data_IF_766396027998
#
_entry.id   IF_766396027998
#
_cell.length_a   1.000
_cell.length_b   1.000
_cell.length_c   1.000
_cell.angle_alpha   90.00
_cell.angle_beta   90.00
_cell.angle_gamma   90.00
#
_symmetry.space_group_name_H-M   'P 1'
#
loop_
_entity.id
_entity.type
_entity.pdbx_description
1 polymer ?
#
# COMPACT_ATOMS: atom_id res chain seq x y z
N UNK A 1 36.52 24.22 -5.00
CA UNK A 1 35.40 23.69 -4.28
C UNK A 1 34.95 23.56 -5.18
N UNK A 2 34.05 22.29 -5.37
CA UNK A 2 32.96 22.51 -6.85
C UNK A 2 31.56 23.14 -5.80
N UNK A 3 31.69 23.35 -7.03
CA UNK A 3 30.16 24.44 -6.58
C UNK A 3 28.83 23.39 -7.39
N UNK A 4 29.00 22.46 -7.10
CA UNK A 4 27.97 21.35 -7.30
C UNK A 4 27.77 20.62 -6.91
N UNK A 5 28.73 20.75 -5.50
CA UNK A 5 27.95 19.63 -4.98
C UNK A 5 26.64 19.63 -3.20
N UNK A 6 25.61 19.09 -3.80
CA UNK A 6 24.57 19.41 -3.48
C UNK A 6 24.39 18.43 -2.37
N UNK A 7 24.68 18.68 -0.73
CA UNK A 7 24.62 17.37 -0.08
C UNK A 7 23.39 16.41 -0.01
N UNK A 8 23.60 15.25 -0.03
CA UNK A 8 23.33 13.98 -0.14
C UNK A 8 22.46 14.16 1.15
N UNK A 9 20.91 13.83 1.22
CA UNK A 9 19.71 14.00 2.37
C UNK A 9 20.20 13.27 3.34
N UNK A 10 20.53 13.14 4.47
CA UNK A 10 20.28 12.14 5.94
C UNK A 10 19.32 11.06 5.47
N UNK A 11 18.95 9.77 4.80
CA UNK A 11 18.15 9.12 4.80
C UNK A 11 17.47 9.07 6.68
N UNK A 12 16.46 9.14 6.66
CA UNK A 12 16.38 8.68 7.82
C UNK A 12 16.77 7.68 8.28
N UNK A 13 17.65 6.91 8.68
CA UNK A 13 17.39 5.16 9.42
C UNK A 13 16.41 4.49 9.43
N UNK A 14 16.69 3.03 8.98
CA UNK A 14 15.90 2.32 9.13
C UNK A 14 13.99 2.56 8.49
N UNK A 15 14.22 3.87 7.96
CA UNK A 15 12.69 3.60 7.01
C UNK A 15 12.66 3.09 5.43
N UNK A 16 11.62 2.58 5.26
CA UNK A 16 11.29 2.28 3.84
C UNK A 16 11.49 3.85 2.63
N UNK A 17 12.25 3.66 1.56
CA UNK A 17 12.39 4.06 0.84
C UNK A 17 11.34 5.09 0.36
N UNK A 18 10.18 4.21 0.25
CA UNK A 18 8.92 4.24 -0.60
C UNK A 18 8.21 4.76 0.22
N UNK A 19 7.17 4.21 1.02
CA UNK A 19 6.42 4.88 1.95
C UNK A 19 6.79 5.78 3.32
N UNK A 20 8.26 5.52 3.45
CA UNK A 20 8.66 6.60 4.90
C UNK A 20 7.89 5.62 6.40
N UNK A 21 7.43 4.50 5.90
CA UNK A 21 7.10 3.39 7.41
C UNK A 21 8.52 3.22 7.73
N UNK A 22 8.32 3.11 8.57
CA UNK A 22 9.25 2.44 9.76
C UNK A 22 9.66 1.17 8.93
N UNK A 23 10.88 0.59 8.93
CA UNK A 23 11.22 -1.27 8.70
C UNK A 23 11.72 -1.16 10.72
N UNK A 24 11.29 -2.10 10.45
CA UNK A 24 11.02 -2.30 12.34
C UNK A 24 11.69 -3.21 12.66
N UNK A 25 13.13 -2.61 13.39
CA UNK A 25 14.74 -3.16 13.61
C UNK A 25 14.24 -3.72 15.23
N UNK A 26 13.64 -3.55 15.70
CA UNK A 26 13.81 -3.69 17.37
C UNK A 26 12.44 -3.10 18.04
N UNK A 27 11.25 -2.78 17.27
CA UNK A 27 9.88 -2.52 18.08
C UNK A 27 9.31 -3.66 18.22
N UNK A 28 9.44 -5.01 17.57
CA UNK A 28 8.84 -6.08 17.76
C UNK A 28 9.31 -6.73 19.15
N UNK A 29 10.81 -6.37 19.89
CA UNK A 29 11.59 -7.27 20.46
C UNK A 29 11.17 -6.39 22.04
N UNK A 30 10.98 -4.97 21.80
CA UNK A 30 10.28 -4.16 22.77
C UNK A 30 8.61 -4.25 23.43
N UNK A 31 8.02 -4.75 22.57
CA UNK A 31 6.28 -4.65 22.63
C UNK A 31 6.04 -6.53 22.31
N UNK A 32 6.54 -7.04 22.13
CA UNK A 32 6.49 -8.72 22.24
C UNK A 32 7.91 -9.22 22.63
N UNK A 33 7.67 -9.23 23.89
CA UNK A 33 8.46 -9.47 25.41
C UNK A 33 8.82 -11.05 25.20
N UNK A 34 7.78 -11.91 24.54
CA UNK A 34 7.40 -13.36 24.50
C UNK A 34 6.78 -14.29 23.08
N UNK A 35 7.02 -13.12 22.19
CA UNK A 35 7.13 -14.14 20.97
C UNK A 35 8.34 -15.04 20.66
N UNK A 36 9.13 -15.64 20.79
CA UNK A 36 9.80 -16.43 20.69
C UNK A 36 9.78 -16.05 19.17
N UNK A 37 11.26 -16.49 18.54
CA UNK A 37 11.25 -16.38 17.08
C UNK A 37 10.82 -17.85 16.22
N UNK A 38 11.04 -18.89 17.54
CA UNK A 38 10.52 -20.30 17.20
C UNK A 38 8.99 -20.62 17.15
N UNK A 39 8.15 -19.33 17.31
CA UNK A 39 7.05 -19.05 17.05
C UNK A 39 6.33 -18.73 15.51
N UNK A 40 7.35 -17.89 15.38
CA UNK A 40 6.88 -17.28 13.37
C UNK A 40 7.44 -18.60 12.96
N UNK A 41 8.28 -19.14 12.96
CA UNK A 41 8.57 -20.54 12.34
C UNK A 41 7.76 -21.54 12.66
N UNK A 42 7.39 -21.92 14.02
CA UNK A 42 6.45 -23.21 13.93
C UNK A 42 4.97 -22.87 13.26
N UNK A 43 4.66 -21.65 13.25
CA UNK A 43 3.82 -21.50 12.45
C UNK A 43 3.93 -21.87 11.26
N UNK A 44 4.86 -21.05 10.18
CA UNK A 44 5.27 -21.37 9.22
C UNK A 44 5.36 -22.81 8.87
N UNK A 45 6.21 -23.65 9.39
CA UNK A 45 5.97 -24.96 9.20
C UNK A 45 4.84 -26.03 9.53
N UNK A 46 4.01 -25.26 9.99
CA UNK A 46 2.47 -25.82 10.52
C UNK A 46 1.84 -26.30 9.27
N UNK A 47 1.61 -25.20 8.47
CA UNK A 47 1.46 -25.09 6.96
C UNK A 47 1.57 -26.43 5.98
N UNK A 48 1.75 -27.35 6.24
CA UNK A 48 1.62 -28.61 5.86
C UNK A 48 2.15 -28.37 4.02
N UNK A 49 3.12 -28.34 3.57
CA UNK A 49 3.94 -29.70 2.94
C UNK A 49 5.38 -29.04 2.56
N UNK A 50 6.76 -29.57 2.64
CA UNK A 50 8.03 -29.68 2.69
C UNK A 50 8.62 -28.63 2.94
N UNK A 51 8.72 -28.92 4.34
CA UNK A 51 10.54 -27.90 4.62
C UNK A 51 10.64 -28.71 5.94
N UNK A 52 11.81 -29.86 5.58
CA UNK A 52 12.68 -30.65 6.70
C UNK A 52 12.86 -29.39 8.17
N UNK A 53 12.79 -29.62 9.42
CA UNK A 53 13.06 -29.21 10.29
C UNK A 53 14.13 -28.12 10.15
N UNK A 54 14.44 -27.36 9.73
CA UNK A 54 15.35 -26.20 9.28
C UNK A 54 15.23 -24.79 10.38
N UNK A 55 16.17 -24.19 10.36
CA UNK A 55 15.98 -22.94 11.18
C UNK A 55 15.66 -22.03 10.33
N UNK A 56 15.79 -22.20 9.26
CA UNK A 56 15.25 -21.00 8.24
C UNK A 56 14.06 -21.68 7.42
N UNK A 57 13.29 -20.43 6.77
CA UNK A 57 12.37 -20.76 5.57
C UNK A 57 13.01 -19.90 4.32
N UNK A 58 13.11 -20.43 2.94
CA UNK A 58 13.16 -20.04 2.00
C UNK A 58 12.04 -20.46 0.68
N UNK A 59 12.12 -19.53 -0.40
CA UNK A 59 11.44 -19.78 -1.08
C UNK A 59 11.05 -18.47 -2.64
N UNK A 60 10.55 -18.56 -2.86
CA UNK A 60 10.24 -17.50 -4.47
C UNK A 60 9.30 -16.71 -3.44
N UNK A 61 9.37 -15.26 -3.77
CA UNK A 61 8.53 -14.34 -3.43
C UNK A 61 7.22 -14.30 -4.02
N UNK A 62 6.84 -15.11 -4.89
CA UNK A 62 5.15 -15.55 -5.44
C UNK A 62 4.70 -16.03 -3.81
N UNK A 63 5.38 -16.88 -3.27
CA UNK A 63 4.57 -17.47 -2.18
C UNK A 63 4.60 -16.89 -0.91
N UNK A 64 5.17 -15.58 -0.73
CA UNK A 64 5.57 -15.05 0.36
C UNK A 64 3.55 -14.64 0.74
N UNK A 65 2.71 -14.52 -0.31
CA UNK A 65 1.15 -13.90 0.14
C UNK A 65 0.45 -14.91 0.93
N UNK A 66 1.03 -16.28 1.00
CA UNK A 66 0.54 -17.62 1.97
C UNK A 66 1.40 -17.09 3.42
N UNK A 67 2.52 -16.73 3.50
CA UNK A 67 3.33 -16.52 4.18
C UNK A 67 2.88 -14.97 5.61
N UNK A 68 2.58 -14.20 4.53
CA UNK A 68 1.73 -12.78 5.05
C UNK A 68 0.63 -13.92 5.73
N UNK A 69 -0.24 -14.79 5.39
CA UNK A 69 -1.34 -15.09 6.14
C UNK A 69 -1.35 -15.79 7.69
N UNK A 70 -0.07 -15.65 8.18
CA UNK A 70 0.04 -16.42 8.83
C UNK A 70 1.19 -14.79 10.54
N UNK A 71 1.64 -14.00 10.06
CA UNK A 71 2.53 -13.17 10.95
C UNK A 71 1.62 -11.81 10.79
N UNK A 72 1.77 -10.01 11.51
CA UNK A 72 1.53 -8.97 11.43
C UNK A 72 2.48 -8.33 10.81
N UNK A 73 3.83 -9.24 10.51
CA UNK A 73 5.23 -8.59 10.34
C UNK A 73 5.29 -8.00 8.87
N UNK A 74 4.37 -7.40 8.21
CA UNK A 74 4.75 -6.91 6.77
C UNK A 74 5.89 -5.39 7.21
N UNK A 75 5.93 -5.30 8.64
CA UNK A 75 7.04 -3.39 8.37
C UNK A 75 8.22 -4.38 8.70
N UNK A 76 8.37 -5.71 8.79
CA UNK A 76 9.75 -6.31 8.80
C UNK A 76 9.88 -7.33 7.32
N UNK A 77 9.15 -7.36 6.73
CA UNK A 77 9.58 -7.92 5.65
C UNK A 77 9.51 -7.18 3.90
N UNK A 78 10.68 -7.10 3.86
CA UNK A 78 11.88 -6.08 3.13
C UNK A 78 12.51 -6.63 2.02
N UNK A 79 12.65 -5.62 1.05
CA UNK A 79 13.69 -6.17 -0.08
C UNK A 79 14.14 -4.84 0.15
N UNK A 80 15.55 -4.91 -0.69
CA UNK A 80 16.20 -3.92 -1.06
C UNK A 80 17.03 -3.06 -2.80
N UNK A 81 16.69 -1.91 -2.87
CA UNK A 81 17.99 -2.02 -4.14
C UNK A 81 19.57 -1.58 -3.43
N UNK A 82 20.60 -2.28 -3.96
CA UNK A 82 21.74 -1.90 -3.41
C UNK A 82 22.87 -1.56 -4.76
N UNK A 83 23.51 -0.61 -4.21
CA UNK A 83 24.26 0.44 -5.11
C UNK A 83 25.74 -0.55 -5.01
N UNK A 84 26.68 -1.03 -5.82
CA UNK A 84 27.26 -1.85 -5.71
C UNK A 84 28.12 -1.48 -6.87
N UNK A 85 29.73 -1.13 -6.56
CA UNK A 85 30.45 -0.94 -7.39
C UNK A 85 31.51 0.49 -7.02
N UNK A 86 32.33 1.33 -7.57
CA UNK A 86 33.10 2.39 -7.15
C UNK A 86 32.43 3.59 -8.15
N UNK A 87 32.62 4.61 -7.77
CA UNK A 87 32.13 6.13 -7.87
C UNK A 87 31.72 6.33 -9.13
N UNK A 88 32.16 5.76 -10.38
CA UNK A 88 32.06 6.19 -11.54
C UNK A 88 31.66 4.68 -12.25
N UNK A 89 31.23 3.68 -11.53
CA UNK A 89 31.15 2.71 -12.17
C UNK A 89 29.67 1.58 -11.39
N UNK A 90 28.98 2.42 -10.61
CA UNK A 90 28.07 2.35 -9.91
C UNK A 90 26.92 1.57 -10.67
N UNK A 91 26.64 -0.01 -9.93
CA UNK A 91 25.24 -0.66 -10.83
C UNK A 91 24.51 -0.83 -9.54
N UNK A 92 22.96 -0.67 -9.90
CA UNK A 92 22.18 -0.69 -8.87
C UNK A 92 21.19 -2.55 -9.26
N UNK A 93 21.55 -3.04 -7.49
CA UNK A 93 20.66 -4.67 -8.34
C UNK A 93 19.26 -4.56 -7.14
N UNK A 94 18.89 -4.91 -7.48
CA UNK A 94 16.96 -5.73 -6.82
C UNK A 94 17.80 -6.79 -6.28
N UNK A 95 17.52 -6.75 -5.00
CA UNK A 95 17.30 -7.95 -3.75
C UNK A 95 16.24 -8.77 -3.86
N UNK A 96 16.61 -10.27 -3.32
CA UNK A 96 15.18 -11.00 -2.99
C UNK A 96 14.39 -9.94 -1.43
N UNK A 97 14.06 -11.53 -1.09
CA UNK A 97 12.86 -10.60 0.67
C UNK A 97 13.35 -11.36 1.50
N UNK A 98 13.82 -10.31 2.60
CA UNK A 98 14.03 -10.83 3.80
C UNK A 98 13.58 -9.53 4.96
N UNK A 99 13.63 -10.67 6.33
CA UNK A 99 13.40 -9.47 7.28
C UNK A 99 14.32 -8.79 8.26
N UNK A 100 13.91 -7.80 8.10
CA UNK A 100 14.63 -6.94 9.44
C UNK A 100 14.94 -7.21 10.68
N UNK A 101 15.58 -7.95 11.19
CA UNK A 101 16.04 -8.38 12.12
C UNK A 101 16.85 -7.40 12.75
N UNK A 102 16.80 -7.12 13.82
CA UNK A 102 18.25 -6.64 14.92
C UNK A 102 19.06 -7.24 14.46
N UNK A 103 20.39 -7.07 14.03
CA UNK A 103 21.75 -7.75 14.17
C UNK A 103 22.68 -6.55 14.70
N UNK A 104 23.69 -6.44 15.26
CA UNK A 104 24.26 -5.89 16.23
C UNK A 104 24.93 -5.17 15.47
N UNK A 105 24.98 -5.29 13.95
CA UNK A 105 25.67 -4.80 12.78
C UNK A 105 25.43 -3.89 11.94
N UNK A 106 23.98 -3.54 12.12
CA UNK A 106 23.03 -2.87 11.18
C UNK A 106 23.43 -3.39 9.30
N UNK A 107 23.55 -4.64 9.46
CA UNK A 107 23.33 -5.28 8.07
C UNK A 107 22.77 -6.01 7.99
N UNK A 108 21.69 -6.02 6.67
CA UNK A 108 20.82 -6.51 6.54
C UNK A 108 21.66 -7.89 5.60
N UNK A 109 20.97 -9.09 5.22
CA UNK A 109 21.32 -9.64 4.20
C UNK A 109 20.37 -10.37 4.19
N UNK A 110 20.14 -10.48 2.44
CA UNK A 110 19.13 -10.56 1.71
C UNK A 110 19.23 -11.24 0.39
N UNK A 111 18.80 -12.31 -0.34
CA UNK A 111 18.65 -13.33 -1.16
C UNK A 111 19.36 -12.33 -2.46
N UNK A 112 20.41 -12.57 -3.03
CA UNK A 112 20.58 -11.52 -4.75
C UNK A 112 19.84 -12.30 -6.01
N UNK A 113 18.95 -13.24 -5.67
CA UNK A 113 18.01 -13.21 -6.36
C UNK A 113 16.79 -12.82 -5.94
N UNK A 114 15.86 -12.00 -6.92
CA UNK A 114 15.10 -10.46 -6.52
C UNK A 114 13.71 -11.87 -6.74
N UNK A 115 13.76 -12.53 -7.23
CA UNK A 115 12.64 -13.76 -6.89
C UNK A 115 12.96 -14.92 -5.96
N UNK A 116 13.60 -14.59 -4.64
CA UNK A 116 14.22 -15.68 -3.31
C UNK A 116 13.46 -14.37 -2.64
N UNK A 117 13.14 -15.13 -1.05
CA UNK A 117 12.57 -14.91 -0.51
C UNK A 117 13.81 -15.88 0.89
N UNK A 118 14.44 -15.22 2.17
CA UNK A 118 15.02 -16.14 2.90
C UNK A 118 14.85 -15.38 4.13
N UNK A 119 13.73 -16.50 5.29
CA UNK A 119 13.58 -16.23 6.69
C UNK A 119 14.49 -17.02 7.55
N UNK A 120 15.86 -16.49 8.21
CA UNK A 120 16.49 -17.34 9.29
C UNK A 120 18.17 -16.84 8.92
N UNK A 121 18.64 -17.50 9.79
CA UNK A 121 19.82 -17.42 10.69
C UNK A 121 21.04 -17.16 9.35
N UNK A 122 21.22 -15.59 9.02
CA UNK A 122 22.02 -15.66 7.80
C UNK A 122 23.45 -16.82 7.68
N UNK A 123 24.16 -17.30 8.55
CA UNK A 123 25.76 -18.26 8.60
C UNK A 123 24.96 -19.47 8.07
N UNK A 124 23.48 -19.82 7.71
CA UNK A 124 22.93 -21.14 6.81
C UNK A 124 22.91 -20.87 5.74
N UNK A 125 23.16 -20.08 4.93
CA UNK A 125 22.86 -19.72 3.45
C UNK A 125 23.96 -18.56 3.17
N UNK A 126 25.04 -18.68 3.54
CA UNK A 126 25.89 -17.14 2.88
C UNK A 126 26.06 -16.97 1.35
N UNK A 127 26.22 -17.86 0.66
CA UNK A 127 26.82 -17.72 -0.69
C UNK A 127 25.46 -17.06 -1.84
N UNK A 128 24.37 -17.05 -0.95
CA UNK A 128 22.95 -16.58 -1.89
C UNK A 128 23.00 -14.76 -1.64
N UNK A 129 23.67 -14.35 -0.38
CA UNK A 129 22.89 -13.55 0.46
C UNK A 129 23.75 -12.30 -0.09
N UNK A 130 23.34 -11.30 -0.13
CA UNK A 130 23.84 -9.64 -0.58
C UNK A 130 23.43 -9.15 1.21
N UNK A 131 25.18 -8.57 1.41
CA UNK A 131 25.24 -7.15 2.60
C UNK A 131 24.49 -6.46 2.05
N UNK A 132 23.53 -5.63 2.72
CA UNK A 132 22.91 -4.41 2.32
C UNK A 132 22.71 -3.67 3.83
N UNK A 133 23.49 -2.83 3.67
CA UNK A 133 23.74 -1.98 4.85
C UNK A 133 22.67 -0.62 5.17
N UNK A 134 21.80 -0.69 6.36
CA UNK A 134 21.05 0.11 6.58
C UNK A 134 21.56 1.57 6.97
N UNK A 135 22.64 1.57 6.75
CA UNK A 135 23.46 3.00 7.37
C UNK A 135 24.45 3.26 6.47
N UNK A 136 24.54 4.64 5.80
CA UNK A 136 25.87 5.02 5.53
C UNK A 136 26.37 4.99 7.07
N UNK A 137 27.32 4.71 6.92
CA UNK A 137 28.20 4.79 8.33
C UNK A 137 29.18 6.30 7.44
N UNK A 138 28.43 7.10 7.39
CA UNK A 138 28.91 8.58 6.71
C UNK A 138 30.46 8.93 7.76
N UNK A 139 30.07 8.87 8.99
CA UNK A 139 31.37 9.48 9.74
C UNK A 139 32.16 8.17 10.13
N UNK A 140 32.27 7.03 9.81
CA UNK A 140 33.37 6.18 10.46
C UNK A 140 33.97 5.13 9.10
N UNK A 141 33.59 5.71 7.96
CA UNK A 141 34.31 5.04 6.87
C UNK A 141 34.61 5.72 5.68
N UNK A 142 35.98 6.19 5.38
CA UNK A 142 35.99 6.69 3.94
C UNK A 142 35.88 5.58 2.92
N UNK A 143 36.31 4.26 3.14
CA UNK A 143 35.16 3.67 2.21
C UNK A 143 34.05 3.14 1.52
N UNK A 144 34.23 2.80 0.56
CA UNK A 144 33.12 2.57 -0.62
C UNK A 144 31.84 1.39 -0.38
N UNK A 145 31.30 1.74 0.97
CA UNK A 145 30.09 1.05 1.35
C UNK A 145 29.10 1.38 0.57
N UNK A 146 28.72 0.35 -0.42
CA UNK A 146 27.39 -0.44 -0.23
C UNK A 146 26.24 0.59 0.27
N UNK A 147 25.54 1.57 -0.58
CA UNK A 147 24.35 1.90 -0.27
C UNK A 147 23.25 1.24 -0.76
N UNK A 148 22.26 1.11 0.17
CA UNK A 148 20.75 0.43 0.23
C UNK A 148 19.72 0.87 0.54
N UNK A 149 18.71 1.05 -0.21
CA UNK A 149 17.34 1.76 -0.76
C UNK A 149 16.26 0.76 -0.44
N UNK A 150 16.35 0.27 1.32
CA UNK A 150 15.08 -0.71 1.59
C UNK A 150 13.57 -0.36 0.91
N UNK A 151 12.91 -1.19 0.47
CA UNK A 151 11.61 -1.05 0.49
C UNK A 151 10.71 -2.38 0.93
N UNK A 152 9.60 -2.26 1.73
CA UNK A 152 8.82 -3.04 2.64
C UNK A 152 8.41 -3.61 1.05
N UNK A 153 8.18 -4.75 0.98
CA UNK A 153 7.55 -5.93 0.33
C UNK A 153 6.32 -5.75 -0.15
N UNK A 154 5.26 -5.10 0.69
CA UNK A 154 4.12 -4.72 0.43
C UNK A 154 4.31 -3.74 -0.61
N UNK A 155 4.73 -2.16 0.09
CA UNK A 155 5.16 -1.73 -0.65
C UNK A 155 5.57 -1.57 -2.16
N UNK A 156 7.01 -2.35 -2.38
CA UNK A 156 7.14 -2.89 -3.60
C UNK A 156 5.84 -3.59 -4.66
N UNK A 157 5.00 -4.51 -4.08
CA UNK A 157 3.86 -5.00 -4.76
C UNK A 157 2.98 -3.73 -4.98
N UNK A 158 2.47 -3.06 -4.26
CA UNK A 158 1.84 -1.84 -4.69
C UNK A 158 2.63 -1.19 -5.45
N UNK A 159 3.76 -1.30 -6.10
CA UNK A 159 4.74 -0.29 -6.72
C UNK A 159 4.40 -0.99 -8.40
N UNK A 160 4.70 -2.01 -8.11
CA UNK A 160 4.92 -3.27 -9.34
C UNK A 160 3.35 -3.56 -10.15
N UNK A 161 2.21 -2.54 -9.35
CA UNK A 161 0.69 -2.59 -10.52
C UNK A 161 0.87 -1.54 -10.99
N UNK A 162 1.64 -0.36 -10.31
CA UNK A 162 1.18 1.45 -11.33
C UNK A 162 2.70 1.30 -11.99
N UNK A 163 3.30 0.17 -12.12
CA UNK A 163 4.54 0.71 -13.14
C UNK A 163 4.92 -0.88 -13.21
N UNK A 164 5.98 -1.02 -14.51
CA UNK A 164 5.79 -2.27 -15.10
C UNK A 164 7.40 -2.66 -14.26
N UNK A 165 7.24 -3.71 -13.77
CA UNK A 165 8.42 -4.30 -12.70
C UNK A 165 9.84 -4.60 -13.56
N UNK A 166 9.48 -4.73 -14.98
CA UNK A 166 11.25 -5.17 -15.80
C UNK A 166 11.51 -3.61 -16.52
N UNK A 167 10.46 -2.83 -16.74
CA UNK A 167 11.22 -0.86 -16.45
C UNK A 167 11.71 -0.67 -15.44
N UNK A 168 11.07 -0.82 -14.07
CA UNK A 168 11.99 -0.52 -13.08
C UNK A 168 13.22 -1.31 -12.72
N UNK A 169 13.70 -2.42 -13.06
CA UNK A 169 14.83 -3.21 -13.05
C UNK A 169 15.92 -2.82 -14.12
N UNK A 170 15.39 -2.18 -15.52
CA UNK A 170 16.19 -1.64 -16.48
C UNK A 170 16.82 -0.70 -15.98
N UNK A 171 15.66 0.43 -15.51
CA UNK A 171 16.04 1.87 -14.96
C UNK A 171 16.50 1.85 -13.80
N UNK A 172 17.08 0.95 -12.48
CA UNK A 172 17.12 0.92 -11.39
C UNK A 172 17.88 2.17 -10.97
N UNK A 173 18.64 2.56 -11.32
CA UNK A 173 19.44 3.64 -11.09
C UNK A 173 18.35 5.30 -11.02
N UNK A 174 17.79 5.11 -11.95
CA UNK A 174 16.99 6.44 -12.60
C UNK A 174 15.55 5.94 -11.46
N UNK A 175 15.28 4.94 -11.30
CA UNK A 175 14.36 4.77 -9.59
C UNK A 175 14.78 5.21 -8.46
N UNK A 176 15.87 4.49 -8.24
CA UNK A 176 16.34 4.81 -7.08
C UNK A 176 16.54 6.82 -6.87
N UNK A 177 16.78 7.19 -7.86
CA UNK A 177 16.94 8.58 -7.91
C UNK A 177 15.53 9.07 -7.44
N UNK A 178 14.10 8.50 -8.48
CA UNK A 178 13.23 9.18 -7.93
C UNK A 178 12.98 8.95 -6.65
N UNK A 179 13.05 8.06 -5.73
CA UNK A 179 13.00 7.53 -4.11
C UNK A 179 13.25 8.83 -3.88
N UNK A 180 15.07 9.47 -3.98
CA UNK A 180 16.00 10.68 -3.48
C UNK A 180 15.24 11.61 -3.78
N UNK A 181 14.55 12.33 -4.93
CA UNK A 181 13.78 13.20 -5.67
C UNK A 181 12.40 13.18 -4.27
N UNK A 182 11.72 12.16 -4.28
CA UNK A 182 10.48 11.74 -3.25
C UNK A 182 10.68 12.35 -2.03
N UNK A 183 12.02 11.89 -1.67
CA UNK A 183 12.70 12.10 -0.34
C UNK A 183 12.56 13.80 -0.26
N UNK A 184 13.21 14.71 -0.70
CA UNK A 184 13.54 16.18 -0.53
C UNK A 184 12.36 16.72 -0.88
N UNK A 185 11.13 16.13 -1.88
CA UNK A 185 9.80 17.06 -1.68
C UNK A 185 9.18 16.67 -0.42
N UNK A 186 9.48 15.61 0.00
CA UNK A 186 8.84 15.48 1.69
C UNK A 186 9.36 16.45 2.57
N UNK A 187 10.40 16.41 2.32
CA UNK A 187 11.52 17.50 3.16
C UNK A 187 11.35 18.96 3.37
N UNK A 188 11.47 19.13 2.14
CA UNK A 188 11.13 20.58 1.47
C UNK A 188 9.86 21.06 1.72
N UNK A 189 8.71 20.20 1.76
CA UNK A 189 6.78 20.56 2.15
C UNK A 189 6.91 20.53 3.29
N UNK A 190 7.77 19.91 4.06
CA UNK A 190 7.63 20.07 5.83
C UNK A 190 8.92 20.82 6.18
N UNK A 191 7.84 21.80 6.61
CA UNK A 191 8.19 22.49 8.04
C UNK A 191 8.24 21.02 9.20
N UNK A 192 9.08 20.38 9.82
CA UNK A 192 8.75 19.10 9.82
C UNK A 192 8.00 18.61 10.83
N UNK A 193 7.19 17.79 10.59
CA UNK A 193 5.82 18.04 10.01
C UNK A 193 5.55 17.25 11.43
N UNK A 194 4.77 18.54 12.62
CA UNK A 194 4.53 18.27 13.86
C UNK A 194 3.40 17.20 13.90
N UNK A 195 2.65 16.84 12.86
CA UNK A 195 1.61 16.19 12.51
C UNK A 195 1.81 14.77 12.23
N UNK A 196 3.05 14.60 11.69
CA UNK A 196 3.58 13.24 11.37
C UNK A 196 4.11 12.64 12.31
N UNK A 197 5.13 13.54 12.63
CA UNK A 197 6.00 13.34 14.09
C UNK A 197 5.19 12.68 15.29
N UNK A 198 4.07 13.99 15.49
CA UNK A 198 3.49 14.05 16.58
C UNK A 198 2.02 12.81 16.13
N UNK A 199 1.88 12.15 15.26
CA UNK A 199 0.86 11.09 14.59
C UNK A 199 1.68 9.84 14.94
N UNK A 200 2.84 10.11 14.70
CA UNK A 200 3.75 8.94 15.22
C UNK A 200 4.05 8.68 16.56
N UNK A 201 4.39 10.02 17.40
CA UNK A 201 4.15 10.36 19.24
C UNK A 201 2.74 9.80 19.58
N UNK A 202 1.57 9.76 18.81
CA UNK A 202 0.35 9.56 19.41
C UNK A 202 0.35 8.09 19.57
N UNK A 203 0.58 7.72 17.88
CA UNK A 203 0.51 6.51 17.61
C UNK A 203 1.40 5.72 18.62
N UNK A 204 2.49 6.07 19.16
CA UNK A 204 3.46 5.31 20.04
C UNK A 204 2.23 5.47 21.61
N UNK A 205 1.72 6.59 21.93
CA UNK A 205 0.80 6.99 23.20
C UNK A 205 0.02 5.65 23.21
N UNK A 206 -0.51 5.46 21.63
CA UNK A 206 -1.95 4.70 21.69
C UNK A 206 -1.65 3.55 20.93
N UNK A 207 -1.94 2.40 21.58
CA UNK A 207 -1.33 1.17 20.40
C UNK A 207 -2.41 0.92 19.50
N UNK A 208 -3.68 1.21 19.78
CA UNK A 208 -4.81 1.14 19.12
C UNK A 208 -4.46 1.80 17.72
N UNK A 209 -4.12 2.55 17.50
CA UNK A 209 -3.67 3.92 16.82
C UNK A 209 -2.61 3.97 15.68
N UNK A 210 -1.72 2.75 15.50
CA UNK A 210 -0.69 2.23 14.88
C UNK A 210 -1.03 2.19 13.77
N UNK A 211 -1.22 3.06 12.61
CA UNK A 211 -2.09 2.91 11.17
C UNK A 211 -0.49 2.47 10.49
N UNK A 212 0.29 3.02 11.13
CA UNK A 212 1.64 2.51 10.01
C UNK A 212 2.24 0.98 10.29
N UNK A 213 1.39 0.16 11.44
CA UNK A 213 1.55 -1.15 11.15
C UNK A 213 0.22 -2.11 11.19
N UNK A 214 -0.77 -1.31 10.45
CA UNK A 214 -1.90 -1.77 10.22
C UNK A 214 -1.49 -2.42 8.02
N UNK A 215 -1.53 -3.64 7.97
CA UNK A 215 -0.79 -4.09 6.73
C UNK A 215 -2.04 -3.63 5.70
N UNK A 216 -1.30 -2.54 4.65
CA UNK A 216 -1.79 -2.29 3.35
C UNK A 216 -2.44 -3.33 2.46
N UNK A 217 -2.69 -4.66 3.10
CA UNK A 217 -3.26 -5.15 1.96
C UNK A 217 -3.98 -6.07 2.80
N UNK A 218 -4.23 -6.38 4.22
CA UNK A 218 -5.00 -6.50 5.21
C UNK A 218 -5.46 -6.01 6.21
N UNK A 219 -6.64 -6.02 5.46
CA UNK A 219 -7.52 -4.68 6.22
C UNK A 219 -8.87 -5.61 6.79
N UNK A 220 -8.57 -6.00 8.28
CA UNK A 220 -10.08 -6.97 8.89
C UNK A 220 -11.42 -6.10 8.85
N UNK A 221 -10.93 -4.55 8.65
CA UNK A 221 -12.28 -3.83 8.68
C UNK A 221 -13.13 -4.01 7.25
N UNK A 222 -12.30 -3.96 6.04
CA UNK A 222 -12.86 -4.34 4.71
C UNK A 222 -13.32 -5.53 4.79
N UNK A 223 -12.62 -6.87 5.30
CA UNK A 223 -13.43 -7.97 5.23
C UNK A 223 -14.45 -8.53 6.15
N UNK A 224 -14.61 -7.51 7.82
CA UNK A 224 -15.54 -7.73 8.27
C UNK A 224 -16.60 -7.16 7.63
N UNK A 225 -16.38 -5.82 6.43
CA UNK A 225 -17.46 -5.02 5.69
C UNK A 225 -17.80 -6.01 5.01
N UNK A 226 -17.41 -6.99 4.32
CA UNK A 226 -17.87 -7.97 3.14
C UNK A 226 -18.67 -8.62 3.69
N UNK A 227 -18.43 -9.39 4.70
CA UNK A 227 -19.22 -10.41 5.90
C UNK A 227 -20.44 -9.58 5.86
N UNK A 228 -20.85 -8.67 6.67
CA UNK A 228 -21.36 -7.92 7.08
C UNK A 228 -22.53 -7.86 5.66
N UNK A 229 -22.03 -6.90 5.04
CA UNK A 229 -22.70 -7.11 3.27
C UNK A 229 -23.57 -8.50 2.94
N UNK A 230 -22.59 -9.78 3.04
CA UNK A 230 -23.28 -10.65 2.63
C UNK A 230 -24.12 -11.52 3.45
N UNK A 231 -24.05 -11.05 4.47
CA UNK A 231 -25.37 -11.47 5.75
C UNK A 231 -26.59 -11.00 5.31
N UNK A 232 -26.02 -9.14 5.27
CA UNK A 232 -27.23 -8.65 4.51
C UNK A 232 -28.29 -9.01 3.86
N UNK A 233 -27.36 -8.98 2.65
CA UNK A 233 -27.62 -9.38 1.22
C UNK A 233 -28.50 -10.84 1.43
N UNK A 234 -27.74 -12.19 1.97
CA UNK A 234 -28.85 -13.39 2.16
C UNK A 234 -29.91 -12.97 3.06
N UNK A 235 -29.97 -12.18 4.49
CA UNK A 235 -31.31 -12.19 4.62
C UNK A 235 -32.53 -11.23 3.77
N UNK A 236 -32.28 -10.24 2.91
CA UNK A 236 -32.82 -9.28 1.75
C UNK A 236 -33.40 -10.31 1.34
N UNK A 237 -32.26 -11.31 0.41
CA UNK A 237 -33.05 -12.41 -0.95
C UNK A 237 -34.27 -13.58 -0.09
N UNK A 238 -34.03 -13.74 1.62
CA UNK A 238 -34.72 -14.88 2.17
C UNK A 238 -36.21 -14.00 2.04
N UNK A 239 -35.90 -12.64 2.64
CA UNK A 239 -37.46 -12.11 3.10
C UNK A 239 -38.06 -11.63 1.52
N UNK A 240 -37.33 -11.59 0.48
CA UNK A 240 -37.89 -11.58 -1.34
C UNK A 240 -38.77 -13.08 -1.52
N UNK A 241 -37.91 -14.32 -1.10
CA UNK A 241 -38.75 -15.55 -1.34
C UNK A 241 -39.50 -15.78 -0.68
N UNK A 242 -39.44 -15.22 0.99
CA UNK A 242 -40.64 -15.68 1.68
C UNK A 242 -42.24 -15.04 1.76
N UNK A 243 -41.85 -13.86 0.23
CA UNK A 243 -43.43 -13.13 0.12
C UNK A 243 -43.57 -12.17 1.32
N UNK A 244 -42.34 -12.34 2.71
CA UNK A 244 -43.10 -11.46 3.92
C UNK A 244 -42.80 -9.49 2.99
N UNK A 245 -44.14 -9.23 2.73
CA UNK A 245 -44.40 -7.82 2.17
C UNK A 245 -43.90 -7.22 3.65
N UNK A 246 -42.78 -6.78 3.21
CA UNK A 246 -42.04 -5.59 4.15
C UNK A 246 -42.71 -4.42 4.53
N UNK A 247 -43.89 -4.53 5.09
CA UNK A 247 -44.68 -3.78 5.96
C UNK A 247 -43.36 -2.64 6.46
N UNK A 248 -43.59 -1.49 5.64
CA UNK A 248 -42.13 -0.65 6.31
C UNK A 248 -42.24 -0.15 7.61
N UNK A 249 -42.08 -0.82 8.31
CA UNK A 249 -41.49 -0.75 10.04
C UNK A 249 -40.74 1.08 10.03
N UNK A 250 -41.44 2.33 9.69
CA UNK A 250 -40.88 2.81 10.06
C UNK A 250 -39.75 3.02 11.34
N UNK A 251 -38.77 3.08 11.14
CA UNK A 251 -37.91 2.76 12.29
C UNK A 251 -38.01 4.53 13.27
N UNK A 252 -38.77 4.28 14.41
CA UNK A 252 -39.40 5.87 15.23
C UNK A 252 -38.19 5.95 16.03
N UNK A 253 -37.28 7.04 15.24
CA UNK A 253 -35.89 7.73 16.18
C UNK A 253 -34.55 8.15 15.19
N UNK A 254 -35.07 9.21 14.76
CA UNK A 254 -33.90 9.73 14.41
C UNK A 254 -33.83 10.06 12.92
N UNK A 255 -34.58 10.22 12.16
CA UNK A 255 -34.28 10.85 10.57
C UNK A 255 -34.42 12.11 11.39
N UNK A 256 -33.01 12.80 11.26
CA UNK A 256 -32.86 14.06 11.46
C UNK A 256 -33.81 14.13 10.10
N UNK A 257 -34.62 14.63 10.03
CA UNK A 257 -35.68 15.06 8.86
C UNK A 257 -35.15 16.37 7.96
N UNK A 258 -33.86 15.89 6.99
CA UNK A 258 -33.74 16.53 6.04
C UNK A 258 -34.94 16.34 4.76
N UNK A 259 -36.00 16.50 5.20
CA UNK A 259 -36.95 16.29 4.22
C UNK A 259 -36.26 16.73 2.80
N UNK A 260 -35.97 15.64 1.99
CA UNK A 260 -35.06 16.33 0.80
C UNK A 260 -36.05 17.38 0.27
N UNK A 261 -35.88 18.82 0.10
CA UNK A 261 -36.47 19.65 -0.25
C UNK A 261 -37.28 19.51 -1.40
N UNK A 262 -38.51 19.30 -1.29
CA UNK A 262 -39.73 18.81 -2.55
C UNK A 262 -39.37 19.73 -3.49
N UNK A 263 -38.44 19.24 -4.29
CA UNK A 263 -38.04 19.72 -5.91
C UNK A 263 -38.79 19.53 -6.61
N UNK A 264 -39.44 20.44 -7.03
CA UNK A 264 -40.32 20.59 -8.09
C UNK A 264 -39.94 20.14 -9.12
N UNK A 265 -40.86 18.63 -9.41
CA UNK A 265 -40.31 18.42 -10.81
C UNK A 265 -40.22 18.67 -11.79
N UNK A 266 -40.45 20.48 -12.12
CA UNK A 266 -40.20 21.02 -12.98
C UNK A 266 -38.76 21.16 -13.23
N UNK A 267 -38.49 20.28 -14.30
CA UNK A 267 -37.01 20.14 -15.28
C UNK A 267 -35.91 20.08 -15.07
N UNK A 268 -35.55 19.22 -14.34
CA UNK A 268 -34.62 18.11 -14.78
C UNK A 268 -34.21 17.46 -15.62
N UNK A 269 -34.19 17.91 -16.87
CA UNK A 269 -33.89 18.18 -18.11
C UNK A 269 -33.18 16.23 -17.90
N UNK A 270 -34.73 14.98 -18.36
CA UNK A 270 -34.00 13.91 -18.29
C UNK A 270 -32.80 13.71 -19.30
N UNK A 271 -31.80 13.69 -18.43
CA UNK A 271 -30.61 13.01 -19.57
C UNK A 271 -30.54 11.61 -19.36
N UNK A 272 -30.92 11.52 -20.47
CA UNK A 272 -29.98 9.76 -20.71
C UNK A 272 -29.26 9.45 -21.40
N UNK A 273 -28.40 8.93 -20.83
CA UNK A 273 -27.51 8.24 -21.47
C UNK A 273 -26.92 6.64 -21.68
N UNK A 274 -26.45 6.80 -22.74
CA UNK A 274 -25.81 5.19 -22.68
C UNK A 274 -25.45 4.21 -21.88
N UNK A 275 -25.01 3.46 -20.67
CA UNK A 275 -24.53 2.83 -19.63
C UNK A 275 -22.72 3.45 -19.92
N UNK A 276 -22.29 3.17 -21.34
CA UNK A 276 -21.26 3.51 -21.15
C UNK A 276 -20.43 4.77 -20.93
N UNK A 277 -21.09 5.98 -21.49
CA UNK A 277 -20.92 7.42 -21.09
C UNK A 277 -21.42 6.84 -19.88
N UNK A 278 -22.42 6.75 -19.12
CA UNK A 278 -22.22 7.43 -17.80
C UNK A 278 -21.23 6.21 -16.53
N UNK A 279 -20.84 5.17 -16.95
CA UNK A 279 -19.79 4.99 -16.64
C UNK A 279 -18.42 5.81 -16.60
N UNK A 280 -18.07 6.21 -17.93
CA UNK A 280 -16.84 7.02 -18.18
C UNK A 280 -16.84 7.80 -17.45
N UNK A 281 -17.64 8.66 -17.77
CA UNK A 281 -18.23 9.82 -16.57
C UNK A 281 -17.75 9.54 -15.25
N UNK A 282 -18.45 8.61 -14.68
CA UNK A 282 -18.52 8.02 -13.23
C UNK A 282 -16.34 7.91 -12.91
N UNK A 283 -15.75 7.45 -14.23
CA UNK A 283 -14.55 7.11 -13.87
C UNK A 283 -13.92 8.34 -13.67
N UNK A 284 -14.40 9.35 -13.97
CA UNK A 284 -13.31 10.47 -13.88
C UNK A 284 -13.69 10.72 -12.59
N UNK A 285 -14.60 10.45 -11.91
CA UNK A 285 -14.60 10.81 -10.20
C UNK A 285 -13.91 10.24 -9.34
N UNK A 286 -13.03 11.00 -8.55
CA UNK A 286 -11.59 10.20 -7.89
C UNK A 286 -12.33 9.77 -6.34
N UNK A 287 -13.71 9.89 -6.34
CA UNK A 287 -13.97 9.60 -4.91
C UNK A 287 -15.53 9.14 -4.90
N UNK A 288 -15.89 7.93 -3.95
CA UNK A 288 -17.29 7.82 -4.01
C UNK A 288 -18.02 8.38 -3.51
N UNK A 289 -17.70 9.55 -2.49
CA UNK A 289 -18.25 10.85 -2.46
C UNK A 289 -19.17 11.41 -3.27
N UNK A 290 -18.04 12.09 -4.56
CA UNK A 290 -18.64 12.31 -5.52
C UNK A 290 -19.34 11.87 -6.13
N UNK A 291 -19.06 10.12 -6.94
CA UNK A 291 -19.65 9.52 -7.44
C UNK A 291 -21.46 9.48 -6.73
N UNK A 292 -21.61 9.36 -5.02
CA UNK A 292 -22.91 9.42 -4.53
C UNK A 292 -23.40 10.67 -5.12
N UNK A 293 -22.88 11.94 -4.99
CA UNK A 293 -23.36 13.03 -5.61
C UNK A 293 -24.26 13.33 -7.13
N UNK A 294 -23.36 12.46 -7.92
CA UNK A 294 -23.62 12.20 -9.38
C UNK A 294 -24.67 11.26 -9.28
N UNK A 295 -25.03 10.48 -8.38
CA UNK A 295 -26.46 9.75 -8.22
C UNK A 295 -27.63 10.29 -7.66
N UNK A 296 -27.31 11.12 -6.79
CA UNK A 296 -28.82 12.15 -5.55
C UNK A 296 -28.62 13.11 -7.23
N UNK A 297 -28.25 13.70 -7.93
CA UNK A 297 -28.66 14.84 -9.25
C UNK A 297 -29.00 14.03 -10.58
N UNK A 298 -28.63 12.81 -10.45
CA UNK A 298 -29.50 11.73 -11.71
C UNK A 298 -30.03 10.29 -10.93
N UNK A 299 -30.68 10.54 -10.43
CA UNK A 299 -31.26 9.32 -9.71
C UNK A 299 -31.36 8.06 -10.63
N UNK A 300 -31.99 8.53 -12.40
CA UNK A 300 -31.98 7.18 -12.88
C UNK A 300 -30.76 6.86 -13.79
N UNK A 301 -29.87 7.07 -13.02
CA UNK A 301 -28.29 6.41 -13.39
C UNK A 301 -28.12 5.32 -13.11
N UNK A 302 -29.04 5.60 -11.64
CA UNK A 302 -28.33 4.71 -10.98
C UNK A 302 -28.79 3.13 -11.56
N UNK A 303 -30.11 2.71 -11.72
CA UNK A 303 -30.71 1.51 -12.43
C UNK A 303 -29.97 1.12 -13.84
N UNK A 304 -29.26 2.60 -14.92
CA UNK A 304 -28.37 2.38 -15.64
C UNK A 304 -27.12 1.52 -15.39
N UNK A 305 -26.12 2.13 -14.49
CA UNK A 305 -25.05 1.18 -13.92
C UNK A 305 -24.70 -0.15 -13.78
N UNK A 306 -24.28 -1.59 -14.49
CA UNK A 306 -24.11 -2.68 -14.39
C UNK A 306 -23.30 -2.93 -12.82
N UNK A 307 -23.86 -3.50 -12.05
CA UNK A 307 -23.40 -4.30 -10.71
C UNK A 307 -22.13 -4.13 -11.18
N UNK A 308 -21.85 -5.42 -12.09
CA UNK A 308 -19.97 -5.38 -12.27
C UNK A 308 -19.51 -4.36 -12.67
N UNK A 309 -19.59 -3.10 -12.54
CA UNK A 309 -18.66 -1.64 -12.81
C UNK A 309 -18.83 -1.82 -11.19
N UNK A 310 -19.44 -1.86 -10.18
CA UNK A 310 -19.64 -1.18 -8.98
C UNK A 310 -18.50 -2.26 -8.27
N UNK A 311 -18.95 -3.48 -8.47
CA UNK A 311 -17.88 -4.28 -8.12
C UNK A 311 -16.34 -4.20 -8.40
N UNK A 312 -15.84 -3.98 -9.75
CA UNK A 312 -14.70 -3.40 -10.06
C UNK A 312 -13.97 -2.40 -9.53
N UNK A 313 -15.20 -1.27 -9.73
CA UNK A 313 -14.79 0.14 -8.82
C UNK A 313 -14.36 -0.48 -7.69
N UNK A 314 -15.27 -0.88 -6.46
CA UNK A 314 -14.79 -1.61 -5.25
C UNK A 314 -13.37 -1.85 -5.44
N UNK A 315 -13.59 -3.20 -6.07
CA UNK A 315 -11.61 -3.89 -6.07
C UNK A 315 -10.86 -3.32 -6.29
N UNK A 316 -10.76 -2.26 -7.23
CA UNK A 316 -9.91 -0.84 -8.32
C UNK A 316 -9.44 0.30 -6.77
N UNK A 317 -10.66 0.52 -5.91
CA UNK A 317 -10.23 1.25 -5.29
C UNK A 317 -9.55 1.13 -3.33
N UNK A 318 -10.09 -0.04 -3.32
CA UNK A 318 -9.61 -0.51 -2.07
C UNK A 318 -8.32 -1.78 -2.51
N UNK A 319 -8.18 -1.67 -3.88
CA UNK A 319 -6.84 -2.36 -4.13
C UNK A 319 -6.96 -4.02 -4.13
N UNK A 320 -8.07 -4.38 -3.52
CA UNK A 320 -7.96 -6.11 -3.47
C UNK A 320 -7.42 -6.98 -4.44
N UNK A 321 -7.29 -7.95 -3.93
CA UNK A 321 -6.95 -9.07 -5.18
C UNK A 321 -8.12 -9.38 -5.53
N UNK A 322 -8.71 -9.89 -6.57
CA UNK A 322 -9.95 -10.07 -7.10
C UNK A 322 -10.50 -11.52 -6.87
N UNK A 323 -9.49 -12.07 -6.58
CA UNK A 323 -9.84 -13.48 -5.85
C UNK A 323 -9.93 -13.76 -4.99
N UNK A 324 -10.31 -12.28 -3.75
CA UNK A 324 -10.05 -12.38 -2.23
C UNK A 324 -11.76 -12.10 -2.15
N UNK A 325 -12.33 -11.58 -3.25
CA UNK A 325 -13.67 -10.30 -3.46
C UNK A 325 -14.88 -11.27 -4.12
N UNK A 326 -15.72 -11.38 -2.99
CA UNK A 326 -17.33 -12.24 -3.39
C UNK A 326 -17.82 -12.03 -4.79
N UNK A 327 -18.30 -13.38 -5.35
CA UNK A 327 -18.86 -13.20 -7.03
C UNK A 327 -19.67 -11.91 -7.41
N UNK A 328 -19.98 -11.69 -8.80
CA UNK A 328 -20.79 -10.78 -8.84
C UNK A 328 -22.14 -10.92 -8.39
N UNK A 329 -22.88 -12.04 -8.04
CA UNK A 329 -23.84 -12.13 -7.53
C UNK A 329 -24.21 -12.12 -6.27
N UNK A 330 -22.83 -11.96 -5.06
CA UNK A 330 -22.98 -12.34 -3.96
C UNK A 330 -23.32 -11.36 -3.34
N UNK A 331 -23.63 -9.93 -3.28
CA UNK A 331 -23.40 -9.02 -2.75
C UNK A 331 -24.53 -7.80 -3.47
N UNK A 332 -25.12 -6.73 -2.87
CA UNK A 332 -25.31 -5.27 -3.51
C UNK A 332 -23.73 -4.10 -3.66
N UNK A 333 -23.20 -4.39 -4.66
CA UNK A 333 -22.29 -3.68 -5.15
C UNK A 333 -21.99 -2.44 -4.86
N UNK A 334 -23.47 -1.94 -5.63
CA UNK A 334 -23.19 -0.78 -5.41
C UNK A 334 -23.63 0.03 -4.01
N UNK A 335 -24.39 -0.18 -3.11
CA UNK A 335 -24.82 -0.08 -1.82
C UNK A 335 -23.54 -0.11 -1.14
N UNK A 336 -23.00 -1.41 -1.14
CA UNK A 336 -21.34 -1.81 -0.66
C UNK A 336 -20.60 -0.75 -0.72
N UNK A 337 -20.39 -0.21 -1.72
CA UNK A 337 -19.31 0.59 -2.93
C UNK A 337 -19.83 2.09 -2.12
N UNK A 338 -21.08 2.87 -2.34
CA UNK A 338 -21.47 4.28 -1.73
C UNK A 338 -21.24 4.07 -0.27
N UNK A 339 -21.38 2.91 0.79
CA UNK A 339 -20.65 2.88 2.15
C UNK A 339 -19.12 2.69 2.16
N UNK A 340 -18.23 2.93 1.25
CA UNK A 340 -16.50 2.53 1.60
C UNK A 340 -16.40 3.72 2.44
N UNK A 341 -16.91 4.83 2.03
CA UNK A 341 -16.52 6.51 2.20
C UNK A 341 -16.53 6.34 3.92
N UNK A 342 -17.37 5.74 4.69
CA UNK A 342 -17.21 5.68 6.72
C UNK A 342 -16.47 4.74 6.69
N UNK A 343 -16.03 3.69 5.49
CA UNK A 343 -14.50 2.49 6.00
C UNK A 343 -13.28 3.50 6.08
N UNK A 344 -13.33 4.25 5.15
CA UNK A 344 -12.13 4.56 4.42
C UNK A 344 -11.76 5.39 5.74
N UNK A 345 -12.78 6.18 6.09
CA UNK A 345 -12.45 7.46 7.34
C UNK A 345 -12.11 6.76 8.73
N UNK A 346 -12.55 5.61 8.94
CA UNK A 346 -12.49 4.51 10.41
C UNK A 346 -11.15 3.87 10.28
N UNK A 347 -11.21 3.05 9.26
CA UNK A 347 -9.81 2.36 9.17
C UNK A 347 -8.65 2.41 8.49
N UNK A 348 -7.90 1.94 9.66
CA UNK A 348 -6.25 2.71 9.94
C UNK A 348 -6.08 1.74 8.49
N UNK A 349 -5.70 0.66 8.42
CA UNK A 349 -5.41 -0.13 6.82
C UNK A 349 -5.69 0.52 6.10
N UNK A 350 -6.72 1.33 5.41
CA UNK A 350 -7.46 1.77 4.38
C UNK A 350 -6.35 3.22 4.58
N UNK A 351 -6.61 3.70 5.36
CA UNK A 351 -5.30 5.03 5.23
C UNK A 351 -3.95 4.85 5.00
N UNK A 352 -3.55 3.74 5.65
CA UNK A 352 -2.59 3.48 5.45
C UNK A 352 -2.20 3.01 3.89
N UNK A 353 -2.90 2.49 3.20
CA UNK A 353 -2.59 2.01 1.69
C UNK A 353 -3.05 2.96 1.04
N UNK A 354 -3.90 4.05 1.35
CA UNK A 354 -3.77 5.37 0.22
C UNK A 354 -2.89 6.07 0.73
N UNK A 355 -2.18 6.13 1.33
CA UNK A 355 -1.19 7.06 2.05
C UNK A 355 0.40 6.07 1.15
N UNK A 356 0.56 5.26 1.15
CA UNK A 356 1.41 4.25 0.14
C UNK A 356 1.11 4.37 -1.25
N UNK A 357 -0.10 4.30 -1.94
CA UNK A 357 -0.06 4.66 -2.80
C UNK A 357 -0.09 5.95 -3.45
N UNK A 358 -0.48 7.05 -2.51
CA UNK A 358 0.08 8.56 -3.14
C UNK A 358 1.66 8.74 -2.99
N UNK A 359 2.30 8.27 -2.04
CA UNK A 359 3.46 7.78 -2.33
C UNK A 359 4.40 7.56 -3.98
N UNK A 360 3.36 6.12 -4.01
CA UNK A 360 4.05 5.22 -5.18
C UNK A 360 3.95 6.29 -6.34
N UNK A 361 2.37 7.07 -6.45
CA UNK A 361 2.15 7.91 -7.52
C UNK A 361 2.75 8.97 -7.68
N UNK A 362 3.44 9.13 -6.70
CA UNK A 362 4.60 10.31 -6.63
C UNK A 362 5.65 9.90 -7.12
N UNK A 363 6.13 9.18 -6.59
CA UNK A 363 7.48 8.31 -7.16
C UNK A 363 7.63 8.11 -8.42
N UNK A 364 6.27 7.06 -9.30
CA UNK A 364 6.28 6.60 -10.67
C UNK A 364 6.14 8.14 -11.48
N UNK A 365 5.71 9.33 -10.96
CA UNK A 365 5.70 10.89 -12.12
C UNK A 365 6.89 10.83 -12.01
N UNK A 366 7.78 11.24 -10.61
CA UNK A 366 9.50 11.67 -11.14
C UNK A 366 9.68 10.60 -11.67
N UNK A 367 9.43 9.45 -11.51
CA UNK A 367 10.68 8.19 -12.43
C UNK A 367 10.30 8.68 -13.79
N UNK A 368 9.32 8.36 -14.66
CA UNK A 368 8.83 8.51 -15.78
C UNK A 368 9.35 10.03 -16.69
N UNK A 369 9.23 10.75 -15.94
CA UNK A 369 9.54 12.02 -16.24
C UNK A 369 11.37 12.04 -16.47
N UNK A 370 12.29 11.34 -15.46
CA UNK A 370 13.37 11.13 -15.22
C UNK A 370 14.03 10.12 -16.62
N UNK A 371 12.95 9.36 -17.19
CA UNK A 371 12.90 8.34 -18.43
C UNK A 371 13.08 9.18 -19.81
N UNK A 372 11.99 10.29 -19.22
CA UNK A 372 11.93 11.16 -20.51
C UNK A 372 12.94 12.45 -20.68
N UNK A 373 13.88 12.72 -20.26
CA UNK A 373 15.05 13.64 -19.82
C UNK A 373 16.10 13.14 -20.32
N UNK A 374 16.50 11.22 -19.92
CA UNK A 374 17.65 10.70 -20.81
C UNK A 374 17.47 11.12 -22.22
N UNK A 375 15.96 10.89 -22.74
CA UNK A 375 15.91 11.20 -24.26
C UNK A 375 15.88 12.86 -25.08
N UNK A 376 15.96 13.91 -23.81
CA UNK A 376 15.34 15.43 -24.09
C UNK A 376 16.69 15.88 -23.07
N UNK A 377 17.72 16.03 -23.56
CA UNK A 377 18.92 16.94 -22.68
C UNK A 377 18.83 18.12 -22.19
N UNK A 378 17.52 18.89 -22.12
CA UNK A 378 17.91 20.28 -21.92
C UNK A 378 16.44 21.01 -21.66
N UNK A 379 15.88 20.37 -20.55
CA UNK A 379 14.91 21.42 -19.44
C UNK A 379 15.34 21.23 -17.97
N UNK A 380 15.68 21.90 -17.45
CA UNK A 380 15.61 22.66 -15.76
C UNK A 380 14.56 22.52 -14.86
N UNK A 381 14.07 21.38 -14.78
CA UNK A 381 12.33 21.63 -14.24
C UNK A 381 12.55 21.42 -12.39
N UNK A 382 12.09 22.05 -12.26
CA UNK A 382 11.10 21.94 -10.30
C UNK A 382 9.40 22.17 -10.95
N UNK A 383 8.46 21.19 -10.37
CA UNK A 383 7.29 20.93 -10.66
C UNK A 383 5.94 21.58 -9.97
N UNK A 384 5.01 22.33 -10.51
CA UNK A 384 3.93 22.09 -9.92
C UNK A 384 3.05 20.56 -9.08
N UNK A 385 3.86 20.16 -8.23
CA UNK A 385 3.20 18.96 -7.98
C UNK A 385 2.81 19.06 -6.18
N UNK A 386 2.34 20.30 -6.03
CA UNK A 386 2.55 20.30 -4.95
C UNK A 386 0.51 20.81 -4.58
N UNK A 387 -0.66 20.53 -5.41
CA UNK A 387 -1.68 20.58 -5.47
C UNK A 387 -2.77 19.35 -5.18
N UNK A 388 -1.82 18.21 -5.33
CA UNK A 388 -2.35 16.85 -4.66
C UNK A 388 -2.11 16.56 -3.32
#
# INVERSE_FOLDING_TARGET
>A
MNENYIPEPDFQEGCCSLCRGYLDFGFIDALFIDIPEENIFDDLTKGKNVLEPKDYVCGRTSDLDKLYSMTPCWTTVCRAIVQVGEKNSRKFHLCGVGLTTYTDEFILRLPRDDNKFFFGPHWECPEELIEAYIDPLDEILEYEVPRTYMIHERCWQLMTRVLDVELIKEHLDLFVKALREFFYLLQATSHPNLEHLAWLYQAFKNPDEILALSDPWRIPEVRDMLLEAEKSFGREKIREISGEKIEAHSIPGRELSIRPPKINNSQTVRIMLPPELVTMIMDFLPTCGEIRLLILAFPQWRSIVPHSYWRRRFVNDILLPIDEVPGLDALDWEKLYLQTDDVFQKSHGLQNQRRIMKATEIVKEIFLNSLDDEHSPSKQYFPKLLEL
#
